data_IF_666633457524
#
_entry.id   IF_666633457524
#
_cell.length_a   1.000
_cell.length_b   1.000
_cell.length_c   1.000
_cell.angle_alpha   90.00
_cell.angle_beta   90.00
_cell.angle_gamma   90.00
#
_symmetry.space_group_name_H-M   'P 1'
#
loop_
_entity.id
_entity.type
_entity.pdbx_description
1 polymer ?
#
# COMPACT_ATOMS: atom_id res chain seq x y z
N UNK A 1 4.97 17.27 -8.43
CA UNK A 1 4.82 16.23 -7.45
C UNK A 1 6.23 17.08 -6.51
N UNK A 2 5.93 17.72 -5.34
CA UNK A 2 6.60 19.00 -4.87
C UNK A 2 7.22 18.00 -4.17
N UNK A 3 8.74 18.50 -4.67
CA UNK A 3 9.47 18.21 -3.71
C UNK A 3 10.38 17.97 -2.23
N UNK A 4 9.30 19.26 -1.07
CA UNK A 4 9.73 20.09 -0.57
C UNK A 4 8.38 19.03 0.80
N UNK A 5 7.62 18.52 0.50
CA UNK A 5 6.62 18.08 1.39
C UNK A 5 7.63 17.24 2.30
N UNK A 6 7.86 17.07 3.99
CA UNK A 6 7.84 16.42 4.80
C UNK A 6 6.63 15.59 4.86
N UNK A 7 6.45 14.28 3.62
CA UNK A 7 5.75 13.72 3.97
C UNK A 7 4.92 12.97 5.25
N UNK A 8 4.24 13.36 6.18
CA UNK A 8 3.47 12.92 7.10
C UNK A 8 2.39 11.93 6.93
N UNK A 9 2.30 10.73 6.48
CA UNK A 9 1.76 10.13 5.88
C UNK A 9 1.05 9.09 7.12
N UNK A 10 -0.16 9.43 7.20
CA UNK A 10 -1.39 8.15 8.47
C UNK A 10 -1.89 7.18 7.75
N UNK A 11 -1.82 6.11 8.20
CA UNK A 11 -2.51 4.97 8.12
C UNK A 11 -4.18 5.47 7.52
N UNK A 12 -4.58 5.36 6.77
CA UNK A 12 -6.48 5.80 6.67
C UNK A 12 -7.00 4.07 6.51
N UNK A 13 -6.78 3.39 5.76
CA UNK A 13 -7.29 1.89 5.54
C UNK A 13 -6.82 1.22 4.84
N UNK A 14 -7.33 -0.20 4.78
CA UNK A 14 -6.51 -1.07 4.25
C UNK A 14 -7.66 -1.87 2.59
N UNK A 15 -7.26 -1.14 1.63
CA UNK A 15 -7.95 -2.12 0.45
C UNK A 15 -7.56 -3.56 0.48
N UNK A 16 -8.48 -4.52 0.14
CA UNK A 16 -8.47 -5.98 -0.54
C UNK A 16 -8.79 -5.80 -1.49
N UNK A 17 -8.26 -6.19 -2.83
CA UNK A 17 -8.23 -6.44 -4.09
C UNK A 17 -8.25 -8.10 -4.39
N UNK A 18 -9.71 -8.55 -5.04
CA UNK A 18 -9.34 -9.90 -5.10
C UNK A 18 -9.59 -10.08 -6.50
N UNK A 19 -7.93 -10.47 -6.91
CA UNK A 19 -7.70 -10.98 -8.52
C UNK A 19 -8.73 -12.11 -8.55
N UNK A 20 -9.72 -12.29 -9.27
CA UNK A 20 -10.35 -12.87 -10.22
C UNK A 20 -9.29 -13.89 -10.97
N UNK A 21 -8.79 -14.52 -10.93
CA UNK A 21 -7.76 -15.73 -11.17
C UNK A 21 -8.22 -17.07 -11.34
N UNK A 22 -8.68 -17.37 -12.34
CA UNK A 22 -9.67 -18.92 -12.75
C UNK A 22 -9.01 -20.31 -11.44
N UNK A 23 -8.20 -19.91 -11.19
CA UNK A 23 -6.81 -21.10 -10.32
C UNK A 23 -6.48 -20.80 -9.01
N UNK A 24 -6.68 -19.60 -8.28
CA UNK A 24 -6.21 -19.45 -6.85
C UNK A 24 -6.79 -17.96 -6.88
N UNK A 25 -7.14 -18.31 -5.18
CA UNK A 25 -7.74 -16.80 -4.79
C UNK A 25 -6.70 -16.13 -4.37
N UNK A 26 -5.98 -15.42 -5.13
CA UNK A 26 -4.61 -14.18 -4.98
C UNK A 26 -5.64 -12.83 -4.08
N UNK A 27 -5.68 -12.99 -2.74
CA UNK A 27 -5.82 -11.39 -1.86
C UNK A 27 -4.49 -10.35 -2.05
N UNK A 28 -4.53 -9.33 -2.43
CA UNK A 28 -3.54 -8.15 -2.40
C UNK A 28 -4.18 -7.39 -1.45
N UNK A 29 -3.48 -7.15 -0.57
CA UNK A 29 -3.86 -5.66 0.65
C UNK A 29 -2.89 -4.77 0.65
N UNK A 30 -3.57 -3.48 -0.26
CA UNK A 30 -3.15 -2.04 -0.48
C UNK A 30 -3.48 -1.16 0.82
N UNK A 31 -2.33 -1.21 1.50
CA UNK A 31 -2.85 0.24 2.45
C UNK A 31 -2.65 1.28 2.13
N UNK A 32 -3.44 2.17 2.33
CA UNK A 32 -3.62 3.62 1.67
C UNK A 32 -3.40 4.84 3.58
N UNK A 33 -1.98 5.31 2.89
CA UNK A 33 -1.90 6.44 3.68
C UNK A 33 -2.30 7.95 3.14
N UNK A 34 -2.59 8.81 3.81
CA UNK A 34 -3.02 10.36 3.42
C UNK A 34 -1.62 11.37 4.14
N UNK A 35 -1.11 11.59 3.65
CA UNK A 35 -0.35 12.98 4.02
C UNK A 35 -1.01 13.91 3.90
N UNK A 36 -0.75 14.20 5.80
CA UNK A 36 -1.76 15.63 6.47
C UNK A 36 -1.34 16.43 6.07
N UNK A 37 -0.22 16.68 5.44
CA UNK A 37 0.66 18.02 5.00
C UNK A 37 0.11 18.62 3.48
N UNK A 38 0.10 17.32 2.46
CA UNK A 38 -0.13 18.03 1.17
C UNK A 38 -1.15 17.12 0.87
N UNK A 39 -2.18 16.59 1.90
CA UNK A 39 -3.59 16.11 1.44
C UNK A 39 -3.27 14.67 0.13
N UNK A 40 -1.67 14.40 0.06
CA UNK A 40 -1.55 13.17 -0.80
C UNK A 40 -2.09 12.03 -0.51
N UNK A 41 -2.26 11.10 -1.73
CA UNK A 41 -2.55 9.34 -1.42
C UNK A 41 -2.17 8.81 -1.48
N UNK A 42 -1.44 7.98 -1.28
CA UNK A 42 -0.53 7.22 -1.14
C UNK A 42 -0.61 5.48 -0.94
N UNK A 43 -0.56 4.78 -2.00
CA UNK A 43 -0.94 3.65 -1.55
C UNK A 43 0.06 2.38 -2.28
N UNK A 44 0.21 1.49 -1.21
CA UNK A 44 1.51 0.25 -0.67
C UNK A 44 0.65 -0.78 -1.15
N UNK A 45 0.97 -1.81 -2.00
CA UNK A 45 0.76 -3.19 -1.50
C UNK A 45 1.96 -3.90 -1.28
N UNK A 46 1.00 -4.31 0.40
CA UNK A 46 1.55 -4.85 1.61
C UNK A 46 1.79 -6.42 1.69
N UNK A 47 0.95 -7.03 1.08
CA UNK A 47 0.76 -8.57 1.03
C UNK A 47 0.23 -8.59 -0.89
N UNK A 48 0.89 -9.40 -1.74
CA UNK A 48 0.11 -10.05 -2.30
C UNK A 48 0.97 -11.41 -2.42
N UNK A 49 0.31 -12.79 -2.38
CA UNK A 49 0.59 -14.08 -2.18
C UNK A 49 1.15 -14.52 -3.30
N UNK A 50 1.00 -13.79 -4.50
CA UNK A 50 1.87 -13.97 -5.39
C UNK A 50 3.57 -14.17 -5.52
N UNK A 51 4.16 -12.99 -4.59
CA UNK A 51 4.65 -12.60 -4.73
C UNK A 51 5.20 -11.89 -3.25
N UNK A 52 6.31 -12.48 -2.43
CA UNK A 52 6.45 -11.98 -0.83
C UNK A 52 7.44 -11.11 -1.12
N UNK A 53 7.01 -10.03 -1.58
CA UNK A 53 8.07 -8.52 -1.97
C UNK A 53 7.62 -8.03 -0.75
N UNK A 54 8.39 -8.39 0.28
CA UNK A 54 9.11 -7.00 1.20
C UNK A 54 9.48 -5.83 0.86
N UNK A 55 9.08 -4.72 0.60
CA UNK A 55 9.68 -3.87 1.01
C UNK A 55 11.06 -3.51 1.99
N UNK A 56 12.17 -2.91 1.51
CA UNK A 56 13.64 -3.39 2.29
C UNK A 56 12.94 -2.49 3.37
N UNK A 57 12.37 -1.34 3.45
CA UNK A 57 11.92 -0.85 4.78
C UNK A 57 11.49 -1.27 5.85
N UNK A 58 10.25 -2.53 5.43
CA UNK A 58 9.09 -3.53 5.78
C UNK A 58 10.28 -4.15 7.37
N UNK A 59 10.65 -3.80 8.61
CA UNK A 59 11.00 -4.06 9.73
C UNK A 59 9.51 -5.02 10.44
N UNK A 60 9.61 -6.07 10.33
CA UNK A 60 8.95 -6.74 11.23
C UNK A 60 9.23 -6.84 12.56
#
# INVERSE_FOLDING_TARGET
MNPECEHDYDFLYSDYEKTDGTYKENYKQIDVFHCRKCLEYQRVVVRNEDERYKPSWYKA
#
